data_IF_897270526243
#
_entry.id   IF_897270526243
#
_cell.length_a   1.000
_cell.length_b   1.000
_cell.length_c   1.000
_cell.angle_alpha   90.00
_cell.angle_beta   90.00
_cell.angle_gamma   90.00
#
_symmetry.space_group_name_H-M   'P 1'
#
loop_
_entity.id
_entity.type
_entity.pdbx_description
1 polymer ?
#
# COMPACT_ATOMS: atom_id res chain seq x y z
N UNK A 1 9.75 5.19 -13.05
CA UNK A 1 9.43 6.54 -12.13
C UNK A 1 10.22 7.69 -12.18
N UNK A 2 9.71 8.89 -12.19
CA UNK A 2 10.96 10.14 -12.18
C UNK A 2 10.57 10.63 -11.02
N UNK A 3 11.25 10.93 -10.13
CA UNK A 3 11.27 11.56 -9.12
C UNK A 3 12.03 12.80 -9.19
N UNK A 4 11.10 13.94 -8.40
CA UNK A 4 11.83 14.99 -8.08
C UNK A 4 11.57 15.57 -6.76
N UNK A 5 12.81 16.08 -5.77
CA UNK A 5 13.00 16.73 -5.06
C UNK A 5 12.72 18.09 -5.03
N UNK A 6 11.64 19.07 -4.19
CA UNK A 6 11.66 20.61 -4.24
C UNK A 6 12.46 21.04 -2.94
N UNK A 7 13.08 20.46 -2.17
CA UNK A 7 13.91 20.68 -1.33
C UNK A 7 15.15 20.50 -1.27
N UNK A 8 16.06 20.92 -0.39
CA UNK A 8 17.58 20.59 -0.59
C UNK A 8 18.12 19.51 0.66
N UNK A 9 18.94 18.83 0.71
CA UNK A 9 19.23 18.37 1.44
C UNK A 9 20.90 17.75 1.43
N UNK A 10 21.62 18.13 1.65
CA UNK A 10 23.25 17.65 1.89
C UNK A 10 23.25 15.75 2.45
N UNK A 11 23.56 15.34 2.15
CA UNK A 11 24.05 14.32 2.63
C UNK A 11 25.29 14.15 3.18
N UNK A 12 25.05 13.33 4.50
CA UNK A 12 25.65 13.36 5.96
C UNK A 12 26.45 11.99 6.02
N UNK A 13 27.63 12.03 7.24
CA UNK A 13 27.65 10.54 7.34
C UNK A 13 26.73 9.76 8.03
N UNK A 14 25.86 10.14 8.39
CA UNK A 14 24.67 9.71 8.89
C UNK A 14 23.57 9.21 7.80
N UNK A 15 23.43 9.65 6.56
CA UNK A 15 23.29 8.69 5.54
C UNK A 15 24.03 7.78 4.96
N UNK A 16 25.63 8.01 5.14
CA UNK A 16 26.19 6.67 5.00
C UNK A 16 26.10 5.77 6.53
N UNK A 17 25.90 6.27 7.48
CA UNK A 17 25.31 4.96 8.40
C UNK A 17 24.67 4.11 8.13
N UNK A 18 23.18 5.27 7.82
CA UNK A 18 21.96 4.39 7.60
C UNK A 18 22.13 3.53 6.43
N UNK A 19 22.66 3.86 5.25
CA UNK A 19 22.95 2.69 4.09
C UNK A 19 23.36 1.73 4.36
N UNK A 20 24.73 1.76 4.83
CA UNK A 20 25.43 0.81 5.69
C UNK A 20 24.21 -0.37 6.56
N UNK A 21 23.23 0.03 7.40
CA UNK A 21 22.66 -0.50 8.45
C UNK A 21 21.72 -1.07 7.86
N UNK A 22 20.96 -0.42 6.50
CA UNK A 22 19.79 -1.34 5.76
C UNK A 22 20.16 -2.43 4.76
N UNK A 23 21.65 -1.94 4.18
CA UNK A 23 22.64 -3.36 3.64
C UNK A 23 22.58 -4.49 4.89
N UNK A 24 23.30 -4.17 5.91
CA UNK A 24 23.44 -5.02 6.84
C UNK A 24 21.78 -5.98 7.29
N UNK A 25 20.81 -5.12 7.63
CA UNK A 25 19.22 -5.39 8.09
C UNK A 25 18.87 -6.37 6.74
N UNK A 26 18.97 -6.54 5.68
CA UNK A 26 18.74 -7.43 4.30
C UNK A 26 19.30 -8.80 4.91
N UNK A 27 19.81 -9.27 5.98
CA UNK A 27 20.44 -10.51 6.19
C UNK A 27 19.07 -11.13 7.24
N UNK A 28 18.21 -10.01 7.76
CA UNK A 28 17.21 -10.52 8.75
C UNK A 28 16.30 -9.91 8.26
N UNK A 29 15.90 -9.33 7.75
CA UNK A 29 14.41 -8.47 7.27
C UNK A 29 14.24 -8.86 5.61
N UNK A 30 12.97 -9.92 5.52
CA UNK A 30 13.29 -10.80 4.63
C UNK A 30 12.07 -9.71 3.21
N UNK A 31 11.64 -8.77 3.16
CA UNK A 31 10.83 -7.81 2.78
C UNK A 31 11.92 -7.16 1.30
N UNK A 32 13.23 -7.14 1.75
CA UNK A 32 14.16 -6.76 0.36
C UNK A 32 14.54 -7.63 -0.44
N UNK A 33 13.95 -9.20 0.13
CA UNK A 33 14.18 -10.41 -1.06
C UNK A 33 13.30 -10.96 -1.88
N UNK A 34 11.89 -10.13 -1.81
CA UNK A 34 10.44 -10.46 -1.88
C UNK A 34 10.13 -10.41 -3.88
N UNK A 35 11.48 -9.20 -3.96
CA UNK A 35 11.18 -8.32 -5.47
C UNK A 35 12.04 -9.87 -6.22
N UNK A 36 12.18 -11.20 -5.84
CA UNK A 36 13.53 -11.97 -6.44
C UNK A 36 13.03 -13.35 -5.97
N UNK A 37 12.07 -12.97 -5.31
CA UNK A 37 11.39 -14.92 -5.13
C UNK A 37 11.17 -15.74 -6.39
N UNK A 38 11.04 -16.86 -5.95
CA UNK A 38 10.13 -17.37 -6.43
C UNK A 38 8.59 -17.59 -7.00
N UNK A 39 7.91 -17.14 -8.04
CA UNK A 39 6.82 -17.20 -7.93
C UNK A 39 5.90 -18.32 -8.72
N UNK A 40 6.67 -19.76 -8.90
CA UNK A 40 6.34 -20.82 -9.53
C UNK A 40 5.18 -21.78 -8.64
N UNK A 41 5.62 -21.84 -7.62
CA UNK A 41 4.56 -22.44 -6.65
C UNK A 41 3.04 -21.90 -6.30
N UNK A 42 3.32 -20.03 -6.49
CA UNK A 42 2.16 -19.59 -6.55
C UNK A 42 1.19 -19.97 -8.03
N UNK A 43 2.01 -20.01 -9.11
CA UNK A 43 1.02 -19.74 -10.29
C UNK A 43 0.94 -21.48 -10.21
N UNK A 44 1.52 -22.14 -10.15
CA UNK A 44 1.15 -23.64 -10.45
C UNK A 44 -0.33 -23.51 -9.08
N UNK A 45 -0.29 -23.25 -8.06
CA UNK A 45 -1.19 -23.71 -6.95
C UNK A 45 -2.82 -22.56 -7.82
N UNK A 46 -2.44 -21.66 -8.55
CA UNK A 46 -3.42 -20.76 -9.20
C UNK A 46 -4.27 -21.81 -10.34
N UNK A 47 -3.54 -22.62 -10.72
CA UNK A 47 -4.15 -23.23 -11.57
C UNK A 47 -4.86 -24.41 -10.87
N UNK A 48 -4.82 -24.78 -9.49
CA UNK A 48 -5.63 -25.88 -8.85
C UNK A 48 -6.80 -25.20 -8.95
N UNK A 49 -6.82 -23.51 -9.02
CA UNK A 49 -8.83 -22.85 -8.94
C UNK A 49 -9.28 -23.56 -9.63
N UNK A 50 -10.40 -23.80 -9.62
CA UNK A 50 -11.37 -24.01 -10.75
C UNK A 50 -11.74 -22.97 -11.47
N UNK A 51 -12.11 -23.62 -12.39
CA UNK A 51 -12.10 -21.85 -13.59
C UNK A 51 -14.02 -21.70 -13.50
N UNK A 52 -15.08 -22.45 -12.60
CA UNK A 52 -16.04 -21.90 -12.12
C UNK A 52 -16.00 -20.85 -10.97
N UNK A 53 -15.21 -20.66 -10.78
CA UNK A 53 -14.51 -19.62 -9.52
C UNK A 53 -14.66 -18.50 -10.23
N UNK A 54 -15.57 -17.59 -9.95
CA UNK A 54 -15.59 -16.11 -10.34
C UNK A 54 -15.02 -15.18 -9.24
N UNK A 55 -14.90 -15.39 -8.03
CA UNK A 55 -14.78 -14.54 -6.91
C UNK A 55 -14.00 -15.03 -6.26
N UNK A 56 -13.21 -14.26 -5.76
CA UNK A 56 -12.00 -14.48 -4.53
C UNK A 56 -12.41 -13.59 -3.59
N UNK A 57 -12.36 -14.04 -2.00
CA UNK A 57 -12.94 -13.40 -1.27
C UNK A 57 -11.11 -13.71 -0.17
N UNK A 58 -10.60 -12.40 0.47
CA UNK A 58 -9.79 -12.77 1.11
C UNK A 58 -10.19 -12.04 2.55
N UNK A 59 -10.19 -13.07 3.37
CA UNK A 59 -10.60 -12.86 5.13
C UNK A 59 -9.46 -12.62 5.55
N UNK A 60 -8.91 -11.36 6.08
CA UNK A 60 -8.08 -10.33 6.63
C UNK A 60 -8.20 -9.17 6.60
N UNK A 61 -7.18 -8.67 7.70
CA UNK A 61 -7.48 -7.05 7.85
C UNK A 61 -5.54 -7.04 8.15
N UNK A 62 -5.40 -5.44 7.68
CA UNK A 62 -4.08 -4.46 7.62
C UNK A 62 -3.05 -5.42 7.15
N UNK A 63 -2.27 -5.55 7.10
CA UNK A 63 -1.36 -6.05 6.32
C UNK A 63 -1.61 -7.74 5.77
N UNK A 64 -2.48 -8.45 6.12
CA UNK A 64 -2.89 -9.40 5.15
C UNK A 64 -4.28 -8.84 4.40
N UNK A 65 -4.41 -7.55 4.08
CA UNK A 65 -5.39 -7.44 3.18
C UNK A 65 -5.03 -5.94 2.22
N UNK A 66 -4.39 -4.58 2.65
CA UNK A 66 -4.51 -3.71 2.55
C UNK A 66 -3.46 -3.70 1.60
N UNK A 67 -2.32 -4.22 1.53
CA UNK A 67 -1.90 -4.17 0.15
C UNK A 67 -1.90 -4.43 -1.10
N UNK A 68 -2.80 -5.65 -0.94
CA UNK A 68 -3.62 -6.73 -2.12
C UNK A 68 -4.22 -5.80 -2.41
N UNK A 69 -5.40 -5.35 -2.09
CA UNK A 69 -6.08 -4.11 -2.14
C UNK A 69 -5.78 -3.04 -3.11
N UNK A 70 -4.65 -2.33 -2.41
CA UNK A 70 -3.98 -1.11 -3.56
C UNK A 70 -3.50 -1.41 -4.34
N UNK A 71 -3.07 -3.06 -4.71
CA UNK A 71 -2.47 -3.38 -6.11
C UNK A 71 -3.96 -3.09 -6.62
N UNK A 72 -4.59 -4.26 -6.30
CA UNK A 72 -6.14 -4.47 -7.40
C UNK A 72 -6.33 -3.33 -7.36
N UNK A 73 -7.24 -2.61 -6.44
CA UNK A 73 -7.59 -1.15 -7.29
C UNK A 73 -7.03 -0.04 -8.09
N UNK A 74 -5.97 0.29 -7.98
CA UNK A 74 -5.10 0.46 -8.73
C UNK A 74 -5.50 -0.02 -10.13
N UNK A 75 -4.93 -1.47 -10.62
CA UNK A 75 -5.20 -2.04 -12.06
C UNK A 75 -6.69 -2.24 -12.42
N UNK A 76 -7.78 -2.62 -11.29
CA UNK A 76 -8.70 -3.07 -11.71
C UNK A 76 -9.82 -2.04 -13.11
N UNK A 77 -9.52 -0.85 -12.81
CA UNK A 77 -9.80 -0.01 -13.61
C UNK A 77 -9.45 0.02 -15.40
N UNK A 78 -8.33 -0.34 -15.59
CA UNK A 78 -7.59 -0.52 -17.15
C UNK A 78 -7.39 -1.81 -17.73
N UNK A 79 -8.05 -2.92 -16.76
CA UNK A 79 -7.74 -4.51 -16.78
C UNK A 79 -9.13 -5.05 -16.54
N UNK A 80 -9.14 -6.03 -17.66
CA UNK A 80 -10.08 -6.70 -17.64
C UNK A 80 -9.78 -7.99 -16.66
N UNK A 81 -10.42 -8.46 -15.47
CA UNK A 81 -9.52 -9.09 -14.98
C UNK A 81 -10.44 -10.55 -14.41
N UNK A 82 -9.80 -11.37 -14.45
CA UNK A 82 -10.33 -12.81 -14.58
C UNK A 82 -11.52 -12.92 -13.54
N UNK A 83 -11.17 -12.58 -12.58
CA UNK A 83 -11.85 -12.88 -11.14
C UNK A 83 -12.07 -11.30 -10.14
N UNK A 84 -13.48 -11.49 -9.27
CA UNK A 84 -13.54 -10.10 -8.44
C UNK A 84 -12.79 -10.66 -7.35
N UNK A 85 -12.28 -9.55 -6.85
CA UNK A 85 -11.35 -9.60 -5.39
C UNK A 85 -12.28 -8.95 -4.39
N UNK A 86 -13.04 -9.92 -3.48
CA UNK A 86 -13.13 -8.88 -2.32
C UNK A 86 -12.62 -8.48 -1.31
N UNK A 87 -12.83 -7.88 -0.02
CA UNK A 87 -11.91 -8.20 1.20
C UNK A 87 -12.73 -8.17 2.27
N UNK A 88 -13.01 -8.65 3.27
CA UNK A 88 -13.54 -8.86 4.21
C UNK A 88 -12.80 -8.71 5.06
N UNK A 89 -12.52 -7.28 5.51
CA UNK A 89 -11.71 -6.58 7.31
C UNK A 89 -12.06 -6.12 8.08
N UNK A 90 -13.25 -6.30 7.99
CA UNK A 90 -14.35 -5.27 8.88
C UNK A 90 -15.29 -6.07 9.64
N UNK A 91 -15.62 -6.16 10.99
CA UNK A 91 -16.38 -6.68 11.45
C UNK A 91 -17.72 -5.97 11.63
N UNK A 92 -18.28 -4.61 10.63
CA UNK A 92 -19.72 -4.47 10.80
C UNK A 92 -20.30 -4.85 9.92
N UNK A 93 -21.34 -5.48 10.99
CA UNK A 93 -22.45 -6.20 10.29
C UNK A 93 -22.97 -6.01 8.84
N UNK A 94 -23.34 -4.36 8.78
CA UNK A 94 -23.81 -4.34 7.14
C UNK A 94 -22.82 -4.45 5.94
N UNK A 95 -21.54 -3.88 6.66
CA UNK A 95 -20.15 -4.70 6.02
C UNK A 95 -20.28 -5.61 5.04
N UNK A 96 -20.38 -6.81 5.88
CA UNK A 96 -20.04 -8.22 5.58
C UNK A 96 -21.77 -8.85 4.80
N UNK A 97 -23.02 -7.86 5.07
CA UNK A 97 -24.21 -8.56 4.49
C UNK A 97 -23.67 -8.12 2.99
N UNK A 98 -23.37 -6.90 3.22
CA UNK A 98 -23.64 -6.11 1.45
C UNK A 98 -22.07 -6.80 0.82
N UNK A 99 -21.08 -7.34 1.44
CA UNK A 99 -19.96 -8.25 0.33
C UNK A 99 -20.67 -9.33 0.21
N UNK A 100 -21.45 -9.98 1.14
CA UNK A 100 -21.66 -11.63 0.96
C UNK A 100 -23.12 -11.14 0.00
N UNK A 101 -23.62 -10.38 -0.22
CA UNK A 101 -24.94 -9.51 -1.15
C UNK A 101 -24.20 -9.82 -2.84
N UNK A 102 -22.88 -9.63 -2.79
CA UNK A 102 -22.03 -9.12 -4.38
C UNK A 102 -21.76 -10.42 -4.49
N UNK A 103 -21.46 -11.75 -3.95
CA UNK A 103 -20.80 -13.07 -4.33
C UNK A 103 -22.08 -13.98 -4.03
N UNK A 104 -21.56 -15.01 -4.81
CA UNK A 104 -22.12 -16.58 -4.74
C UNK A 104 -21.19 -17.59 -4.29
N UNK A 105 -21.49 -17.58 -2.95
CA UNK A 105 -20.76 -18.26 -2.20
C UNK A 105 -20.24 -19.99 -2.51
N UNK A 106 -20.82 -20.50 -3.56
CA UNK A 106 -20.20 -21.69 -4.30
C UNK A 106 -19.94 -21.33 -5.81
N UNK A 107 -19.30 -20.12 -5.68
CA UNK A 107 -18.77 -19.51 -7.06
C UNK A 107 -17.30 -19.43 -6.73
N UNK A 108 -17.03 -18.76 -4.98
CA UNK A 108 -16.21 -17.88 -4.39
C UNK A 108 -14.93 -18.93 -3.97
N UNK A 109 -13.83 -18.62 -4.07
CA UNK A 109 -12.91 -19.01 -3.25
C UNK A 109 -12.37 -18.28 -2.16
N UNK A 110 -12.53 -18.70 -1.05
CA UNK A 110 -11.80 -17.95 0.63
C UNK A 110 -10.37 -17.83 0.85
N UNK A 111 -9.75 -16.85 0.99
CA UNK A 111 -8.11 -16.91 1.34
C UNK A 111 -8.72 -16.24 3.03
N UNK A 112 -8.59 -17.28 3.52
CA UNK A 112 -7.89 -17.04 5.32
C UNK A 112 -6.62 -16.71 5.64
N UNK A 113 -6.22 -15.39 5.65
CA UNK A 113 -4.75 -14.85 5.78
C UNK A 113 -4.78 -14.13 6.88
N UNK A 114 -4.57 -14.98 8.04
CA UNK A 114 -3.58 -14.51 9.22
C UNK A 114 -2.39 -14.81 10.08
N UNK A 115 -1.48 -14.21 9.91
CA UNK A 115 0.30 -14.66 10.27
C UNK A 115 0.18 -15.13 11.86
N UNK A 116 -0.56 -14.78 12.51
CA UNK A 116 -0.39 -15.36 13.97
C UNK A 116 -1.59 -16.44 14.08
N UNK A 117 -2.73 -16.75 13.19
CA UNK A 117 -3.51 -17.83 13.23
C UNK A 117 -4.74 -17.44 14.61
N UNK A 118 -4.72 -16.38 14.87
CA UNK A 118 -5.41 -15.98 16.02
C UNK A 118 -6.34 -14.80 16.22
N UNK A 119 -6.24 -14.08 14.79
CA UNK A 119 -6.48 -12.52 14.30
C UNK A 119 -7.80 -12.93 14.85
N UNK A 120 -8.92 -11.91 15.53
CA UNK A 120 -9.97 -11.82 16.30
C UNK A 120 -11.19 -11.63 14.89
N UNK A 121 -11.07 -10.87 14.45
CA UNK A 121 -11.61 -9.96 13.59
C UNK A 121 -11.55 -10.92 12.22
N UNK A 122 -10.42 -11.64 11.57
CA UNK A 122 -10.45 -12.84 10.57
C UNK A 122 -11.10 -13.84 10.97
N UNK A 123 -10.87 -14.31 12.32
CA UNK A 123 -11.84 -15.75 12.77
C UNK A 123 -13.38 -15.38 13.01
N UNK A 124 -13.84 -14.15 13.18
CA UNK A 124 -15.27 -14.31 13.53
C UNK A 124 -16.05 -14.28 12.04
N UNK A 125 -15.19 -13.75 11.02
CA UNK A 125 -15.34 -13.29 9.46
C UNK A 125 -15.76 -14.90 9.14
N UNK A 126 -14.58 -15.56 9.21
CA UNK A 126 -14.59 -16.92 8.95
C UNK A 126 -15.27 -18.18 9.59
N UNK A 127 -15.70 -18.10 10.47
CA UNK A 127 -16.77 -18.70 11.20
C UNK A 127 -18.28 -18.28 10.72
N UNK A 128 -18.51 -17.15 10.29
CA UNK A 128 -19.74 -16.46 9.36
C UNK A 128 -19.99 -17.52 8.51
N UNK A 129 -18.57 -17.15 7.45
CA UNK A 129 -18.53 -17.70 6.07
C UNK A 129 -18.74 -19.49 5.90
N UNK A 130 -18.00 -19.80 6.86
CA UNK A 130 -18.18 -21.35 6.87
C UNK A 130 -19.20 -21.89 7.41
N UNK A 131 -20.28 -21.12 8.01
CA UNK A 131 -21.84 -21.43 8.02
C UNK A 131 -22.49 -21.00 7.10
N UNK A 132 -22.15 -21.08 6.17
CA UNK A 132 -22.78 -20.63 4.37
C UNK A 132 -21.86 -21.39 3.32
N UNK A 133 -20.76 -21.48 4.10
CA UNK A 133 -20.06 -22.39 2.82
C UNK A 133 -19.20 -23.05 3.42
N UNK A 134 -19.77 -24.66 4.09
CA UNK A 134 -18.94 -25.47 4.69
C UNK A 134 -17.67 -26.37 4.12
N UNK A 135 -17.85 -26.27 2.73
CA UNK A 135 -16.95 -27.20 2.30
C UNK A 135 -15.59 -26.54 2.00
N UNK A 136 -14.61 -27.39 2.79
CA UNK A 136 -13.15 -26.89 2.92
C UNK A 136 -12.14 -26.76 1.51
N UNK A 137 -12.88 -27.34 0.65
CA UNK A 137 -11.89 -27.25 -0.86
C UNK A 137 -12.35 -25.91 -1.21
N UNK A 138 -13.04 -24.91 -0.76
CA UNK A 138 -13.22 -23.35 -1.19
C UNK A 138 -12.41 -22.37 -0.20
N UNK A 139 -11.60 -23.26 0.49
CA UNK A 139 -10.75 -22.25 1.20
C UNK A 139 -9.44 -22.85 0.99
N UNK A 140 -8.07 -21.88 1.53
CA UNK A 140 -7.12 -21.68 1.42
C UNK A 140 -6.60 -20.70 2.14
N UNK A 141 -5.64 -21.56 3.42
CA UNK A 141 -5.12 -20.80 5.03
C UNK A 141 -3.79 -20.05 4.56
N UNK A 142 -3.77 -18.94 4.76
CA UNK A 142 -2.22 -18.21 4.25
C UNK A 142 -1.63 -17.99 5.76
N UNK A 143 -1.01 -18.39 6.43
CA UNK A 143 -0.58 -18.20 7.84
C UNK A 143 1.18 -18.68 8.16
N UNK A 144 2.25 -18.80 9.15
CA UNK A 144 3.05 -19.51 9.70
C UNK A 144 3.38 -20.32 9.32
N UNK A 145 4.23 -21.02 9.00
CA UNK A 145 4.65 -22.41 9.19
C UNK A 145 4.63 -22.88 10.85
N UNK A 146 3.84 -23.97 11.50
CA UNK A 146 3.77 -24.83 12.70
C UNK A 146 2.83 -23.67 13.54
N UNK A 147 1.59 -22.69 12.88
CA UNK A 147 0.74 -22.06 13.46
C UNK A 147 -0.47 -22.33 13.89
N UNK A 148 -0.93 -22.17 14.74
CA UNK A 148 -2.65 -22.96 15.29
C UNK A 148 -3.37 -23.09 13.84
N UNK A 149 -3.32 -22.08 13.14
CA UNK A 149 -4.22 -22.03 11.55
C UNK A 149 -3.66 -23.11 10.63
N UNK A 150 -2.12 -23.34 10.66
CA UNK A 150 -1.82 -24.30 9.96
C UNK A 150 -2.44 -25.54 10.37
N UNK A 151 -2.46 -26.14 11.50
CA UNK A 151 -2.51 -27.50 12.06
C UNK A 151 -4.18 -27.46 11.91
N UNK A 152 -4.90 -26.54 12.19
CA UNK A 152 -6.28 -26.51 11.73
C UNK A 152 -6.66 -27.02 10.24
N UNK A 153 -6.00 -25.84 9.11
CA UNK A 153 -5.79 -26.51 7.86
C UNK A 153 -5.64 -28.04 7.74
N UNK A 154 -4.75 -28.30 8.26
CA UNK A 154 -4.00 -29.78 7.96
C UNK A 154 -5.33 -30.20 8.03
N UNK A 155 -5.86 -30.82 9.23
CA UNK A 155 -7.03 -31.76 9.51
C UNK A 155 -7.97 -31.72 8.99
N UNK A 156 -8.31 -30.23 8.51
CA UNK A 156 -9.17 -30.44 7.70
C UNK A 156 -9.10 -30.66 5.76
N UNK A 157 -7.80 -31.29 5.55
CA UNK A 157 -7.04 -31.34 4.29
C UNK A 157 -7.50 -30.01 3.59
N UNK A 158 -7.25 -28.46 3.83
CA UNK A 158 -7.54 -27.82 3.15
C UNK A 158 -6.21 -27.20 2.61
N UNK A 159 -6.31 -26.45 1.95
CA UNK A 159 -4.71 -25.68 1.26
C UNK A 159 -4.29 -25.32 1.97
N UNK A 160 -3.08 -25.34 1.83
CA UNK A 160 -2.31 -24.25 3.11
C UNK A 160 -0.48 -23.54 2.55
N UNK A 161 -1.02 -22.05 2.33
CA UNK A 161 0.15 -21.52 1.91
C UNK A 161 1.04 -20.74 2.97
N UNK A 162 2.36 -20.59 2.85
CA UNK A 162 3.16 -20.16 3.72
C UNK A 162 3.52 -18.60 3.77
N UNK A 163 3.52 -17.47 4.41
CA UNK A 163 3.98 -16.27 4.62
C UNK A 163 6.06 -16.35 5.07
N UNK A 164 6.50 -15.70 4.28
CA UNK A 164 7.97 -15.14 4.71
C UNK A 164 8.13 -15.38 5.93
N UNK A 165 8.86 -15.85 7.11
CA UNK A 165 8.91 -16.01 8.45
C UNK A 165 9.19 -14.37 8.48
N UNK A 166 10.49 -14.11 8.10
CA UNK A 166 10.96 -12.83 8.39
C UNK A 166 10.60 -11.19 7.67
N UNK A 167 9.21 -11.33 7.31
CA UNK A 167 8.45 -11.05 6.46
C UNK A 167 7.25 -10.04 7.75
N UNK A 168 7.50 -8.82 7.86
CA UNK A 168 6.27 -8.34 8.67
C UNK A 168 4.86 -8.13 8.05
N UNK A 169 3.69 -7.99 8.44
CA UNK A 169 2.44 -7.50 7.64
C UNK A 169 2.60 -7.09 6.99
N UNK A 170 2.91 -5.61 7.33
CA UNK A 170 2.68 -4.29 6.60
C UNK A 170 3.61 -3.91 5.41
N UNK A 171 4.55 -5.29 5.38
CA UNK A 171 5.41 -5.01 4.54
C UNK A 171 5.52 -6.80 3.54
N UNK A 172 4.21 -7.07 3.83
CA UNK A 172 4.09 -8.17 3.05
C UNK A 172 3.37 -8.46 1.30
N UNK A 173 2.69 -7.38 1.50
CA UNK A 173 2.09 -6.89 0.03
C UNK A 173 3.00 -8.28 -1.33
N UNK A 174 4.07 -7.84 -1.73
CA UNK A 174 5.00 -8.56 -2.66
C UNK A 174 5.35 -10.22 -2.25
N UNK A 175 4.30 -10.40 -1.10
CA UNK A 175 4.65 -11.84 -0.41
C UNK A 175 3.42 -12.67 -1.23
N UNK A 176 3.32 -14.02 -0.84
CA UNK A 176 2.21 -14.70 -1.20
C UNK A 176 1.31 -13.93 -0.52
N UNK A 177 1.16 -13.61 0.79
CA UNK A 177 -0.13 -12.51 1.22
C UNK A 177 -1.19 -12.16 -0.01
N UNK A 178 0.15 -10.90 -0.68
CA UNK A 178 -0.71 -10.23 -2.58
C UNK A 178 -0.65 -10.70 -3.38
N UNK A 179 0.56 -11.52 -3.50
CA UNK A 179 0.49 -11.94 -4.92
C UNK A 179 -0.66 -13.43 -5.52
N UNK A 180 -0.59 -14.14 -4.11
CA UNK A 180 -1.78 -15.35 -4.58
C UNK A 180 -3.39 -14.44 -4.88
N UNK A 181 -3.67 -13.43 -4.19
CA UNK A 181 -4.73 -12.96 -4.62
C UNK A 181 -4.84 -12.32 -6.01
N UNK A 182 -4.02 -11.37 -6.29
CA UNK A 182 -3.71 -11.05 -7.13
C UNK A 182 -3.39 -11.89 -8.44
N UNK A 183 -2.70 -12.76 -8.40
CA UNK A 183 -2.66 -13.67 -9.64
C UNK A 183 -4.37 -14.26 -10.07
N UNK A 184 -4.81 -15.50 -8.87
CA UNK A 184 -5.88 -15.47 -9.08
C UNK A 184 -6.84 -15.06 -9.28
N UNK A 185 -7.09 -13.08 -9.74
CA UNK A 185 -7.31 -12.14 -10.28
C UNK A 185 -7.26 -12.02 -11.82
N UNK A 186 -5.98 -12.39 -12.38
CA UNK A 186 -5.14 -12.53 -13.70
C UNK A 186 -4.09 -11.07 -13.58
N UNK A 187 -4.10 -11.06 -12.40
CA UNK A 187 -2.64 -9.86 -12.24
C UNK A 187 -1.62 -10.42 -12.70
N UNK A 188 -0.75 -9.46 -13.62
CA UNK A 188 0.63 -10.15 -14.03
C UNK A 188 1.65 -10.08 -12.47
N UNK A 189 1.72 -10.90 -11.97
CA UNK A 189 2.42 -10.52 -10.43
C UNK A 189 4.08 -10.59 -10.50
N UNK A 190 4.23 -11.06 -12.13
CA UNK A 190 5.73 -11.25 -12.35
C UNK A 190 6.26 -9.74 -12.57
N UNK A 191 4.97 -9.02 -13.51
CA UNK A 191 5.51 -7.14 -13.97
C UNK A 191 5.28 -6.84 -12.30
N UNK A 192 4.62 -7.44 -11.63
CA UNK A 192 4.71 -6.50 -10.32
C UNK A 192 5.94 -6.36 -9.41
N UNK A 193 6.61 -7.71 -9.39
CA UNK A 193 8.12 -7.47 -8.82
C UNK A 193 8.93 -7.58 -9.47
N UNK A 194 9.05 -7.49 -10.79
CA UNK A 194 9.93 -6.37 -11.88
C UNK A 194 9.85 -4.84 -11.77
N UNK A 195 8.90 -4.23 -11.23
CA UNK A 195 8.80 -3.08 -11.20
C UNK A 195 9.36 -2.99 -9.54
N UNK A 196 9.08 -3.61 -8.66
CA UNK A 196 10.12 -3.43 -6.69
C UNK A 196 11.50 -4.03 -7.35
N UNK A 197 11.83 -4.97 -8.20
CA UNK A 197 13.20 -5.16 -8.63
C UNK A 197 14.00 -3.89 -9.05
N UNK A 198 13.30 -3.58 -10.04
CA UNK A 198 13.63 -2.17 -10.20
C UNK A 198 14.32 -1.06 -9.52
N UNK A 199 13.51 -0.85 -8.59
CA UNK A 199 13.34 0.13 -7.45
C UNK A 199 15.05 -0.35 -6.77
N UNK A 200 14.91 -1.64 -6.36
CA UNK A 200 15.68 -2.14 -5.23
C UNK A 200 17.34 -2.09 -6.32
N UNK A 201 17.38 -2.78 -7.62
CA UNK A 201 18.81 -2.39 -8.06
C UNK A 201 18.78 -1.11 -8.29
N UNK A 202 17.97 -0.10 -8.45
CA UNK A 202 18.59 1.54 -8.41
C UNK A 202 18.70 2.18 -7.25
N UNK A 203 18.52 1.37 -6.20
CA UNK A 203 18.94 1.74 -4.85
C UNK A 203 20.54 0.74 -4.56
N UNK A 204 20.29 -0.10 -4.88
CA UNK A 204 21.59 -0.59 -4.15
C UNK A 204 22.65 -0.63 -5.09
N UNK A 205 22.21 -0.76 -6.34
CA UNK A 205 23.60 -0.41 -6.99
C UNK A 205 24.27 0.36 -8.32
N UNK A 206 22.96 0.89 -8.98
CA UNK A 206 22.96 2.25 -9.64
C UNK A 206 23.03 3.17 -9.05
N UNK A 207 22.76 3.62 -8.19
CA UNK A 207 22.91 4.89 -7.36
C UNK A 207 21.17 6.20 -7.53
N UNK A 208 20.42 6.08 -8.38
CA UNK A 208 19.61 6.86 -8.52
C UNK A 208 18.71 7.70 -7.66
N UNK A 209 18.24 6.37 -7.66
CA UNK A 209 17.16 5.98 -6.32
C UNK A 209 17.42 6.58 -4.86
N UNK A 210 18.99 5.48 -4.95
CA UNK A 210 19.86 5.70 -3.40
C UNK A 210 19.58 7.21 -3.18
N UNK A 211 20.60 8.13 -3.92
CA UNK A 211 20.53 9.60 -3.42
C UNK A 211 19.71 10.39 -3.39
N UNK A 212 18.33 10.04 -3.85
CA UNK A 212 16.93 10.58 -3.58
C UNK A 212 16.36 10.06 -2.64
N UNK A 213 16.70 8.78 -2.22
CA UNK A 213 15.75 8.08 -0.71
C UNK A 213 16.77 8.46 0.26
N UNK A 214 17.93 8.63 0.34
CA UNK A 214 18.87 8.95 1.63
C UNK A 214 18.26 10.36 1.34
N UNK A 215 18.56 11.27 0.77
CA UNK A 215 17.98 12.95 0.62
C UNK A 215 16.90 12.91 1.57
N UNK A 216 15.94 12.12 0.92
CA UNK A 216 14.53 12.39 1.42
C UNK A 216 13.97 11.66 2.65
N UNK A 217 14.75 10.60 3.24
CA UNK A 217 14.58 10.04 4.77
C UNK A 217 15.67 10.85 5.31
N UNK A 218 17.16 11.67 5.23
CA UNK A 218 17.16 12.50 6.04
C UNK A 218 16.96 13.46 6.17
N UNK A 219 16.01 14.35 5.23
CA UNK A 219 14.94 15.05 5.00
C UNK A 219 13.99 15.27 6.01
N UNK A 220 13.45 14.34 6.48
CA UNK A 220 12.15 13.44 7.33
C UNK A 220 12.88 13.53 8.19
N UNK A 221 13.86 12.76 8.58
CA UNK A 221 14.67 12.64 10.41
C UNK A 221 14.76 14.32 10.75
N UNK A 222 15.23 14.87 10.15
CA UNK A 222 16.01 15.95 10.12
C UNK A 222 14.74 16.74 11.06
N UNK A 223 13.92 16.84 10.50
CA UNK A 223 13.07 17.85 10.23
C UNK A 223 11.82 17.93 10.81
N UNK A 224 11.42 16.04 11.66
CA UNK A 224 10.23 15.24 11.67
C UNK A 224 9.44 16.76 13.33
N UNK A 225 10.65 17.27 13.71
CA UNK A 225 9.81 18.42 14.83
C UNK A 225 8.98 19.42 14.23
N UNK A 226 9.50 20.09 12.99
CA UNK A 226 8.88 21.19 12.37
C UNK A 226 7.80 20.55 11.30
N UNK A 227 7.81 19.51 10.48
CA UNK A 227 7.20 18.85 9.61
C UNK A 227 6.22 17.32 10.26
N UNK A 228 5.72 17.25 11.30
CA UNK A 228 5.26 16.23 11.90
C UNK A 228 4.95 15.63 11.13
N UNK A 229 3.36 16.14 9.95
CA UNK A 229 2.76 15.44 9.21
C UNK A 229 3.02 15.37 7.43
N UNK A 230 3.21 13.98 7.51
CA UNK A 230 3.41 13.79 6.09
C UNK A 230 2.05 13.35 4.87
N UNK A 231 1.92 14.02 4.00
CA UNK A 231 0.71 14.19 3.13
C UNK A 231 1.51 13.54 1.78
N UNK A 232 0.69 12.37 1.38
CA UNK A 232 0.78 11.88 -0.70
C UNK A 232 -0.43 12.48 -0.78
N UNK A 233 -0.59 13.30 -1.63
CA UNK A 233 -1.37 13.70 -2.61
C UNK A 233 -1.16 13.43 -3.88
N UNK A 234 -2.02 12.53 -4.24
CA UNK A 234 -2.33 11.28 -5.86
C UNK A 234 -3.23 11.84 -6.43
N UNK A 235 -3.09 12.16 -7.42
CA UNK A 235 -3.50 12.42 -8.75
C UNK A 235 -4.18 11.40 -9.32
N UNK A 236 -4.79 10.16 -9.04
CA UNK A 236 -5.54 9.27 -9.46
C UNK A 236 -6.65 9.05 -8.64
N UNK A 237 -7.80 8.69 -8.82
CA UNK A 237 -8.55 7.89 -8.10
C UNK A 237 -8.24 6.54 -7.76
N UNK A 238 -7.78 6.05 -8.58
CA UNK A 238 -7.17 4.71 -8.76
C UNK A 238 -6.00 4.33 -7.63
N UNK A 239 -5.56 5.32 -6.82
CA UNK A 239 -4.41 5.63 -5.96
C UNK A 239 -4.75 5.14 -4.59
N UNK A 240 -6.22 5.69 -4.44
CA UNK A 240 -6.73 5.92 -3.02
C UNK A 240 -6.59 4.69 -2.26
N UNK A 241 -6.27 4.10 -2.53
CA UNK A 241 -5.91 2.32 -1.81
C UNK A 241 -4.63 2.34 -1.48
N UNK A 242 -3.87 2.42 -2.09
CA UNK A 242 -2.20 2.85 -2.27
C UNK A 242 -2.13 4.02 -1.10
N UNK A 243 -2.73 4.92 -1.08
CA UNK A 243 -2.71 6.02 0.22
C UNK A 243 -2.89 5.48 1.34
N UNK A 244 -4.33 4.56 1.13
CA UNK A 244 -4.57 3.96 2.56
C UNK A 244 -3.21 2.87 3.15
N UNK A 245 -2.60 2.21 2.07
CA UNK A 245 -1.84 1.11 2.92
C UNK A 245 -0.36 2.15 2.85
N UNK A 246 -0.18 3.06 1.99
CA UNK A 246 0.77 3.85 3.04
C UNK A 246 0.61 4.51 4.14
N UNK A 247 -0.86 4.61 4.90
CA UNK A 247 -0.97 5.40 5.85
C UNK A 247 -0.58 3.92 7.10
N UNK A 248 -0.64 2.84 6.79
CA UNK A 248 -0.53 1.65 7.82
C UNK A 248 1.07 1.28 7.77
N UNK A 249 1.52 1.65 6.91
CA UNK A 249 3.08 1.56 6.50
C UNK A 249 3.77 1.96 7.29
N UNK A 250 3.73 3.56 7.05
CA UNK A 250 4.36 4.55 7.85
C UNK A 250 3.70 4.99 9.01
N UNK A 251 2.27 4.67 9.44
CA UNK A 251 2.10 5.16 10.75
C UNK A 251 2.58 3.80 11.69
N UNK A 252 2.29 2.78 11.60
CA UNK A 252 2.70 1.50 12.52
C UNK A 252 4.26 1.53 12.68
N UNK A 253 5.09 1.65 11.41
CA UNK A 253 6.74 1.35 11.10
C UNK A 253 7.28 3.03 12.13
N UNK A 254 6.73 3.72 11.89
CA UNK A 254 7.45 5.20 12.24
C UNK A 254 7.03 5.73 13.92
N UNK A 255 5.96 5.45 13.95
CA UNK A 255 5.00 5.70 15.07
C UNK A 255 5.45 5.09 16.77
N UNK A 256 6.58 5.35 16.88
CA UNK A 256 7.38 4.33 17.76
C UNK A 256 8.18 5.35 19.21
N UNK A 257 8.17 4.51 20.21
CA UNK A 257 9.01 5.21 21.23
C UNK A 257 10.92 4.89 20.81
N UNK A 258 11.56 5.69 20.78
CA UNK A 258 13.03 5.67 20.26
C UNK A 258 13.78 4.27 21.01
N UNK A 259 14.73 4.12 20.46
CA UNK A 259 15.39 2.85 21.14
C UNK A 259 16.51 3.47 22.23
N UNK A 260 16.90 4.29 21.75
CA UNK A 260 17.84 5.06 22.95
C UNK A 260 17.24 6.24 23.52
N UNK A 261 16.10 6.53 23.61
CA UNK A 261 15.28 7.89 24.03
C UNK A 261 14.50 7.36 25.06
N UNK A 262 13.59 8.82 25.41
CA UNK A 262 12.88 8.75 26.09
C UNK A 262 11.10 9.23 25.42
N UNK A 263 11.65 9.99 24.30
CA UNK A 263 10.56 10.59 23.14
C UNK A 263 10.00 9.43 22.48
N UNK A 264 8.49 9.87 22.18
CA UNK A 264 7.72 9.03 21.41
C UNK A 264 8.14 10.03 20.01
N UNK A 265 8.19 9.28 18.89
CA UNK A 265 8.15 10.03 17.53
C UNK A 265 7.70 9.32 16.58
N UNK A 266 7.10 9.87 15.16
CA UNK A 266 6.82 9.69 14.34
C UNK A 266 6.29 10.91 13.43
N UNK A 267 5.79 10.37 12.13
CA UNK A 267 5.19 11.32 10.96
C UNK A 267 3.77 11.05 10.87
N UNK A 268 2.97 11.51 11.12
CA UNK A 268 1.84 11.49 11.06
C UNK A 268 1.04 11.57 9.38
N UNK A 269 0.69 9.72 8.90
CA UNK A 269 0.96 10.04 7.72
C UNK A 269 -0.85 10.55 7.13
N UNK A 270 -0.88 11.23 6.22
CA UNK A 270 -2.18 11.24 5.58
C UNK A 270 -2.30 11.20 3.75
N UNK A 271 -3.10 10.21 3.59
CA UNK A 271 -3.36 10.35 2.26
C UNK A 271 -4.54 11.11 1.83
N UNK A 272 -4.37 12.02 0.52
CA UNK A 272 -5.23 13.06 -0.41
C UNK A 272 -5.12 12.49 -1.43
N UNK A 273 -6.51 12.38 -2.15
CA UNK A 273 -6.45 12.53 -3.56
C UNK A 273 -6.93 13.72 -4.21
N UNK A 274 -6.51 14.11 -5.35
CA UNK A 274 -6.21 15.05 -6.23
C UNK A 274 -7.17 14.53 -7.50
N UNK A 275 -7.92 15.57 -7.72
CA UNK A 275 -7.74 17.36 -7.53
C UNK A 275 -8.96 17.20 -6.52
N UNK A 276 -9.95 16.51 -6.33
CA UNK A 276 -11.17 16.81 -4.79
C UNK A 276 -10.53 17.28 -3.53
N UNK A 277 -9.21 16.67 -2.94
CA UNK A 277 -8.85 17.23 -2.03
C UNK A 277 -7.98 18.86 -2.47
N UNK A 278 -8.19 19.08 -3.55
CA UNK A 278 -7.89 20.77 -3.60
C UNK A 278 -9.05 21.21 -3.09
N UNK A 279 -10.53 21.03 -2.89
CA UNK A 279 -11.69 21.35 -2.55
C UNK A 279 -11.82 21.13 -0.84
N UNK A 280 -11.67 20.34 -0.41
CA UNK A 280 -10.77 20.05 1.05
C UNK A 280 -9.64 20.38 2.15
N UNK A 281 -8.84 19.93 1.72
CA UNK A 281 -7.00 19.83 2.51
C UNK A 281 -6.56 20.65 2.18
N UNK A 282 -6.56 21.12 0.36
CA UNK A 282 -5.65 22.06 0.48
C UNK A 282 -5.42 23.60 0.90
N UNK A 283 -6.26 23.92 1.36
CA UNK A 283 -6.84 25.42 2.05
C UNK A 283 -5.46 25.49 3.27
N UNK A 284 -5.81 24.00 4.01
CA UNK A 284 -5.03 23.69 5.10
C UNK A 284 -3.33 23.48 5.25
N UNK A 285 -3.13 23.18 3.45
CA UNK A 285 -2.12 23.06 3.29
C UNK A 285 -1.44 24.48 2.69
N UNK A 286 -1.89 25.30 2.14
CA UNK A 286 -1.66 26.55 1.80
C UNK A 286 -1.16 27.51 2.78
N UNK A 287 -2.69 27.77 3.70
CA UNK A 287 -2.34 29.08 4.90
C UNK A 287 -2.56 28.30 6.51
N UNK A 288 -2.59 27.26 6.90
CA UNK A 288 -2.72 26.31 7.91
C UNK A 288 -1.10 26.23 8.41
N UNK A 289 -0.78 25.84 9.92
CA UNK A 289 0.01 25.40 10.07
C UNK A 289 1.60 25.06 9.47
N UNK A 290 2.55 25.21 9.18
CA UNK A 290 3.38 25.04 8.52
C UNK A 290 4.33 23.77 9.28
N UNK A 291 3.58 22.75 9.24
CA UNK A 291 3.41 21.53 9.92
C UNK A 291 3.46 20.41 8.97
N UNK A 292 3.49 20.16 7.42
CA UNK A 292 3.51 19.43 6.29
C UNK A 292 4.65 19.54 5.45
N UNK A 293 4.82 18.09 5.41
CA UNK A 293 5.46 17.95 4.18
C UNK A 293 4.92 17.36 3.06
N UNK A 294 4.84 17.44 1.80
CA UNK A 294 3.79 17.04 0.66
C UNK A 294 4.39 16.26 -0.85
N UNK A 295 4.27 15.52 -0.73
CA UNK A 295 4.79 14.01 -2.14
C UNK A 295 3.43 14.28 -2.79
N UNK A 296 3.68 14.93 -3.98
CA UNK A 296 2.77 14.56 -5.24
C UNK A 296 3.14 13.13 -5.74
N UNK A 297 2.17 12.67 -6.15
CA UNK A 297 2.06 11.32 -6.84
C UNK A 297 1.21 11.66 -8.39
N UNK A 298 1.70 11.26 -9.40
CA UNK A 298 1.23 11.92 -10.80
C UNK A 298 0.98 10.54 -11.66
N UNK A 299 0.29 10.42 -12.43
CA UNK A 299 0.26 9.37 -13.83
C UNK A 299 0.64 10.33 -14.90
N UNK A 300 1.72 9.98 -16.06
CA UNK A 300 1.89 10.42 -17.19
C UNK A 300 0.95 9.91 -18.15
N UNK A 301 0.44 8.91 -18.47
CA UNK A 301 -0.26 8.00 -19.63
C UNK A 301 -1.54 7.36 -18.88
N UNK A 302 -2.83 7.81 -18.45
CA UNK A 302 -3.66 7.01 -18.19
C UNK A 302 -4.02 5.98 -19.25
N UNK A 303 -3.51 5.95 -20.91
CA UNK A 303 -4.04 5.11 -21.83
C UNK A 303 -5.68 5.55 -22.07
N UNK A 304 -5.95 6.23 -21.84
CA UNK A 304 -7.26 6.78 -22.34
C UNK A 304 -7.53 8.34 -22.56
N UNK A 305 -8.50 8.40 -23.82
CA UNK A 305 -8.37 9.17 -24.88
C UNK A 305 -10.30 10.47 -24.69
N UNK A 306 -10.70 9.88 -23.42
CA UNK A 306 -11.75 10.53 -23.16
C UNK A 306 -11.22 12.38 -22.90
N UNK A 307 -12.37 12.96 -23.24
CA UNK A 307 -12.13 14.27 -23.86
C UNK A 307 -13.38 15.48 -23.14
N UNK A 308 -12.76 16.51 -22.75
CA UNK A 308 -14.27 17.38 -23.02
C UNK A 308 -14.95 17.85 -23.96
N UNK A 309 -16.09 17.75 -24.48
CA UNK A 309 -16.74 17.70 -25.89
C UNK A 309 -16.61 19.24 -25.98
N UNK A 310 -16.70 18.99 -27.40
CA UNK A 310 -16.54 20.70 -28.02
C UNK A 310 -17.92 20.93 -27.81
N UNK A 311 -18.69 22.04 -26.84
CA UNK A 311 -19.81 22.47 -26.61
C UNK A 311 -20.01 23.11 -25.78
N UNK A 312 -20.31 24.68 -26.65
CA UNK A 312 -20.79 25.83 -25.67
C UNK A 312 -21.94 25.89 -25.04
N UNK A 313 -21.93 26.23 -23.79
CA UNK A 313 -22.93 25.85 -23.04
C UNK A 313 -23.54 27.41 -22.76
N UNK A 314 -24.83 28.04 -23.01
CA UNK A 314 -25.51 29.17 -22.71
C UNK A 314 -25.39 29.92 -21.87
N UNK A 315 -24.69 30.86 -21.21
CA UNK A 315 -24.07 31.68 -20.40
C UNK A 315 -22.88 31.60 -19.53
N UNK A 316 -21.81 29.89 -20.46
CA UNK A 316 -20.86 29.06 -19.60
C UNK A 316 -19.67 29.66 -20.84
N UNK A 317 -20.24 30.16 -21.76
CA UNK A 317 -19.17 30.97 -22.74
C UNK A 317 -17.45 30.68 -22.74
N UNK A 318 -17.44 31.51 -21.19
CA UNK A 318 -15.72 31.61 -20.69
C UNK A 318 -15.45 30.21 -20.71
N UNK A 319 -16.09 28.99 -20.46
CA UNK A 319 -15.26 27.72 -19.97
C UNK A 319 -15.32 27.21 -21.59
N UNK A 320 -15.49 27.40 -23.00
CA UNK A 320 -15.43 26.90 -23.77
C UNK A 320 -13.79 26.92 -24.11
N UNK A 321 -12.81 27.36 -23.35
CA UNK A 321 -11.75 27.05 -23.43
C UNK A 321 -11.23 25.58 -23.16
N UNK A 322 -11.91 25.09 -22.35
CA UNK A 322 -11.78 23.83 -21.82
C UNK A 322 -12.25 22.76 -23.16
N UNK A 323 -12.77 23.27 -24.03
CA UNK A 323 -13.10 22.26 -24.63
C UNK A 323 -12.03 21.64 -25.83
N UNK A 324 -12.50 20.32 -26.08
CA UNK A 324 -11.23 19.32 -27.17
C UNK A 324 -9.84 18.91 -25.76
N UNK A 325 -9.87 19.53 -24.36
CA UNK A 325 -8.58 18.87 -23.63
C UNK A 325 -9.01 17.76 -23.54
N UNK A 326 -8.19 16.89 -23.31
CA UNK A 326 -7.82 15.35 -22.48
C UNK A 326 -8.86 15.58 -21.11
N UNK A 327 -9.09 14.80 -20.31
CA UNK A 327 -9.36 14.81 -19.08
C UNK A 327 -7.85 14.25 -18.36
N UNK A 328 -7.27 13.47 -18.80
CA UNK A 328 -6.05 12.74 -18.46
C UNK A 328 -4.76 14.73 -18.25
N UNK A 329 -5.32 15.43 -19.10
CA UNK A 329 -4.38 16.58 -19.33
C UNK A 329 -4.80 17.50 -18.02
N UNK A 330 -6.13 17.35 -17.97
CA UNK A 330 -6.26 18.64 -17.18
C UNK A 330 -6.20 18.35 -15.91
N UNK A 331 -6.15 17.05 -15.32
CA UNK A 331 -5.72 16.39 -14.32
C UNK A 331 -4.31 16.73 -13.84
N UNK A 332 -3.36 16.43 -14.71
CA UNK A 332 -2.39 17.05 -14.96
C UNK A 332 -1.93 18.39 -14.69
N UNK A 333 -2.64 19.31 -15.27
CA UNK A 333 -2.56 20.85 -15.26
C UNK A 333 -2.54 21.34 -14.04
N UNK A 334 -3.92 20.45 -13.62
CA UNK A 334 -4.57 21.11 -11.86
C UNK A 334 -3.81 20.47 -10.74
N UNK A 335 -2.59 19.01 -11.52
CA UNK A 335 -1.62 19.00 -9.96
C UNK A 335 -0.59 19.94 -10.12
N UNK A 336 -0.19 20.28 -11.38
CA UNK A 336 1.07 20.99 -11.53
C UNK A 336 1.03 22.81 -10.86
N UNK A 337 -0.75 23.66 -11.24
CA UNK A 337 -0.93 24.23 -10.88
C UNK A 337 -0.73 23.95 -9.25
N UNK A 338 -0.66 23.41 -8.30
CA UNK A 338 -0.67 23.17 -6.91
C UNK A 338 0.12 23.17 -6.51
N UNK A 339 1.36 22.45 -7.14
CA UNK A 339 2.88 22.20 -6.85
C UNK A 339 3.31 23.85 -7.04
N UNK A 340 3.29 24.08 -8.37
CA UNK A 340 3.47 25.72 -8.72
C UNK A 340 3.20 26.74 -7.49
N UNK A 341 1.73 26.81 -7.08
CA UNK A 341 1.44 27.85 -5.98
C UNK A 341 1.73 27.09 -4.59
N UNK A 342 2.22 26.16 -4.28
CA UNK A 342 2.90 25.29 -3.03
C UNK A 342 4.36 25.73 -2.97
N UNK A 343 4.92 25.94 -4.25
CA UNK A 343 6.21 26.33 -4.27
C UNK A 343 6.24 27.49 -4.18
N UNK A 344 5.97 28.79 -4.59
CA UNK A 344 5.86 30.29 -3.83
C UNK A 344 5.51 30.43 -2.69
N UNK A 345 5.15 29.61 -2.17
CA UNK A 345 4.97 29.73 -0.52
C UNK A 345 5.91 28.99 0.32
N UNK A 346 6.41 29.86 0.74
CA UNK A 346 7.84 29.71 1.85
C UNK A 346 7.19 28.28 3.00
N UNK A 347 8.63 27.77 3.15
CA UNK A 347 8.34 26.56 4.28
C UNK A 347 7.01 25.70 4.05
N UNK A 348 7.19 25.04 2.73
CA UNK A 348 6.30 23.88 2.77
C UNK A 348 7.29 22.70 1.64
N UNK A 349 8.12 21.78 2.63
CA UNK A 349 8.49 20.82 2.01
C UNK A 349 7.69 19.86 0.83
N UNK A 350 8.17 19.93 -0.16
CA UNK A 350 7.40 18.91 -1.38
C UNK A 350 8.48 18.72 -1.92
N UNK A 351 7.81 17.06 -2.96
CA UNK A 351 8.15 16.44 -3.29
C UNK A 351 7.23 15.66 -4.49
N UNK A 352 8.11 15.11 -5.91
CA UNK A 352 7.41 14.21 -6.59
C UNK A 352 7.47 13.18 -7.26
N UNK A 353 6.57 12.11 -7.69
CA UNK A 353 7.10 11.01 -7.94
C UNK A 353 5.54 10.85 -9.34
N UNK A 354 6.13 10.95 -10.50
CA UNK A 354 5.49 10.44 -11.98
C UNK A 354 5.48 9.39 -12.16
N UNK A 355 4.28 8.35 -12.22
CA UNK A 355 4.26 7.27 -12.69
C UNK A 355 3.73 7.07 -13.89
N UNK A 356 4.64 6.44 -14.62
CA UNK A 356 4.81 6.36 -16.50
C UNK A 356 3.63 6.47 -16.63
N UNK A 357 2.36 5.18 -16.10
CA UNK A 357 1.33 4.48 -16.72
C UNK A 357 0.98 3.54 -15.38
N UNK A 358 -0.36 3.19 -15.47
CA UNK A 358 -1.46 2.39 -14.49
C UNK A 358 -1.00 1.28 -15.04
N UNK A 359 0.08 0.47 -14.64
CA UNK A 359 0.20 -0.86 -14.90
C UNK A 359 1.10 -1.45 -13.53
N UNK A 360 1.20 -3.20 -13.44
CA UNK A 360 1.81 -3.79 -12.31
C UNK A 360 3.20 -3.36 -11.85
N UNK A 361 3.88 -3.07 -12.99
CA UNK A 361 5.45 -2.59 -12.32
C UNK A 361 5.09 -1.34 -12.19
N UNK A 362 4.85 -0.14 -12.27
CA UNK A 362 4.87 1.26 -11.97
C UNK A 362 4.32 0.75 -10.18
N UNK A 363 3.28 0.13 -10.14
CA UNK A 363 2.72 -0.15 -8.71
C UNK A 363 3.65 -1.01 -8.21
N UNK A 364 4.45 -1.61 -8.53
CA UNK A 364 5.26 -2.52 -7.60
C UNK A 364 6.45 -2.06 -7.39
N UNK A 365 6.79 -1.20 -7.87
CA UNK A 365 8.27 -0.09 -7.61
C UNK A 365 7.41 0.85 -7.02
N UNK A 366 6.15 1.37 -6.66
CA UNK A 366 5.93 2.52 -5.90
C UNK A 366 5.54 1.81 -4.63
N UNK A 367 4.84 0.91 -4.31
CA UNK A 367 5.09 -0.23 -3.22
C UNK A 367 6.67 -0.08 -2.59
N UNK A 368 7.91 -1.04 -3.59
CA UNK A 368 9.01 -0.83 -2.93
C UNK A 368 10.03 0.26 -2.38
N UNK A 369 9.66 1.02 -3.18
CA UNK A 369 10.16 2.45 -2.96
C UNK A 369 9.43 3.14 -1.68
N UNK A 370 8.38 2.73 -1.40
CA UNK A 370 7.69 3.23 0.00
C UNK A 370 8.37 2.47 1.40
N UNK A 371 8.17 1.12 0.92
CA UNK A 371 9.06 0.28 2.07
C UNK A 371 10.23 0.85 2.01
N UNK A 372 11.03 0.81 1.46
CA UNK A 372 12.93 1.30 1.39
C UNK A 372 12.77 2.11 2.22
N UNK A 373 12.12 3.60 1.77
CA UNK A 373 12.24 4.45 2.61
C UNK A 373 11.66 4.75 3.92
N UNK A 374 10.86 3.96 4.37
CA UNK A 374 10.14 3.42 5.55
C UNK A 374 11.22 3.19 6.24
N UNK A 375 11.91 2.42 5.74
CA UNK A 375 13.09 1.32 6.73
C UNK A 375 14.27 2.66 6.80
N UNK A 376 14.58 3.20 5.93
CA UNK A 376 15.25 4.49 5.88
C UNK A 376 14.74 5.30 7.17
N UNK A 377 13.99 5.64 6.85
CA UNK A 377 13.65 7.13 7.84
C UNK A 377 13.97 6.08 9.46
N UNK A 378 12.66 4.88 9.75
CA UNK A 378 13.04 4.27 10.78
C UNK A 378 14.47 4.37 11.21
N UNK A 379 15.64 3.75 10.66
CA UNK A 379 17.17 3.94 10.85
C UNK A 379 17.21 5.08 11.54
N UNK A 380 16.84 6.46 10.86
CA UNK A 380 17.71 7.96 10.89
C UNK A 380 16.74 8.08 12.08
N UNK A 381 15.54 7.94 12.34
CA UNK A 381 15.14 8.16 13.56
C UNK A 381 15.00 7.13 14.80
N UNK A 382 16.10 6.07 14.62
CA UNK A 382 16.32 5.23 15.98
C UNK A 382 14.94 4.40 16.26
N UNK A 383 14.05 4.14 15.64
CA UNK A 383 13.31 3.37 15.99
C UNK A 383 13.32 1.46 15.34
N UNK A 384 12.75 0.55 16.37
CA UNK A 384 12.16 -0.27 15.65
C UNK A 384 11.14 -0.34 14.23
N UNK A 385 11.59 -0.08 13.25
CA UNK A 385 10.85 -0.17 12.10
C UNK A 385 9.85 -1.12 11.88
N UNK A 386 10.05 -2.71 12.31
CA UNK A 386 9.46 -4.01 12.05
C UNK A 386 8.72 -4.77 12.78
N UNK A 387 8.32 -3.68 14.78
CA UNK A 387 7.46 -4.35 15.22
C UNK A 387 6.07 -3.56 15.69
N UNK A 388 5.20 -3.65 16.35
CA UNK A 388 4.27 -2.81 16.43
C UNK A 388 3.29 -3.25 18.12
N UNK A 389 4.06 -2.83 19.10
CA UNK A 389 3.92 -2.97 20.32
C UNK A 389 2.78 -2.70 21.04
N UNK A 390 2.80 -1.44 20.27
CA UNK A 390 1.44 -0.37 21.02
C UNK A 390 -0.04 -0.83 20.45
N UNK A 391 -0.16 -1.90 19.49
CA UNK A 391 -1.35 -2.67 19.28
C UNK A 391 -1.59 -3.84 20.46
N UNK A 392 -0.92 -4.41 20.85
CA UNK A 392 -1.04 -5.22 21.86
C UNK A 392 -1.99 -5.09 23.20
N UNK A 393 -1.67 -3.90 23.85
CA UNK A 393 -2.62 -3.50 24.40
C UNK A 393 -3.98 -3.37 24.39
N UNK A 394 -4.89 -2.80 23.63
CA UNK A 394 -6.42 -3.39 22.55
C UNK A 394 -6.78 -4.91 23.10
N UNK A 395 -5.44 -5.20 22.05
CA UNK A 395 -5.93 -6.95 21.89
C UNK A 395 -6.34 -7.79 23.19
N UNK A 396 -5.48 -7.43 24.30
CA UNK A 396 -5.83 -8.03 25.59
C UNK A 396 -6.75 -7.61 25.85
N UNK A 397 -7.05 -6.76 26.50
CA UNK A 397 -8.15 -6.05 26.54
C UNK A 397 -9.59 -6.70 26.05
N UNK A 398 -9.71 -6.70 24.94
CA UNK A 398 -10.70 -7.60 24.17
C UNK A 398 -10.63 -9.01 24.31
N UNK A 399 -9.54 -9.59 24.52
CA UNK A 399 -9.53 -10.69 24.63
C UNK A 399 -9.81 -11.10 26.01
N UNK A 400 -9.52 -10.76 26.89
CA UNK A 400 -9.92 -10.47 28.70
C UNK A 400 -11.49 -10.56 28.97
N UNK A 401 -12.43 -8.75 27.93
CA UNK A 401 -13.66 -9.51 27.79
C UNK A 401 -14.15 -11.25 27.17
N UNK A 402 -13.85 -11.07 26.16
CA UNK A 402 -13.78 -12.55 25.27
C UNK A 402 -13.93 -13.38 26.01
N UNK A 403 -12.98 -13.67 27.48
CA UNK A 403 -12.67 -14.50 28.34
C UNK A 403 -11.49 -15.68 27.72
N UNK A 404 -10.70 -15.67 26.55
CA UNK A 404 -10.16 -16.31 25.85
C UNK A 404 -8.56 -15.73 25.77
#
# INVERSE_FOLDING_TARGET
>A
MKNKLYFHTTLNQKTTEAYASIQKERETVGYYDLPEQDINPILEYCKQIPAQIESIAVIGIGGSSLGAKAVYEFLKPVKNLQRKLYFFESTDPINIQNLLSKIDVTKTHFLVISKSGTTVETFAIYKYILSKQSDYSYYTFITDPNSALEKYAKELKANVLHLPQNVGGRFSVLSTVGLVPLALCGIDIKALLLGAHHVKQSFFEQGELQDILLKKALFYSQNHAQYPINCLFAYSESLKYFCEWYVQLWGESLGKKQIHSAFHVGLTPIGLIGPKDQHSFLQLIMEGTRDKSVTFIQIEDFENDVQIPDTSLPHLEALDALNSLPFSRLINMQCNSVIEALRDEEDIPLDSILLPKIDAENIGGLIFYYELLTSLVGELIDVNTYDQPGVEAAKIILKKKLSI
#
